data_IF_362669424474
#
_entry.id   IF_362669424474
#
_cell.length_a   1.000
_cell.length_b   1.000
_cell.length_c   1.000
_cell.angle_alpha   90.00
_cell.angle_beta   90.00
_cell.angle_gamma   90.00
#
_symmetry.space_group_name_H-M   'P 1'
#
loop_
_entity.id
_entity.type
_entity.pdbx_description
1 polymer ?
#
# COMPACT_ATOMS: atom_id res chain seq x y z
N UNK A 1 -2.44 29.17 29.30
CA UNK A 1 -3.33 27.97 28.82
C UNK A 1 -4.36 28.75 27.84
N UNK A 2 -4.04 28.68 26.59
CA UNK A 2 -5.49 28.58 25.16
C UNK A 2 -6.00 28.05 25.55
N UNK A 3 -7.61 27.72 25.98
CA UNK A 3 -8.51 26.64 25.43
C UNK A 3 -8.97 26.78 24.17
N UNK A 4 -8.09 25.36 23.61
CA UNK A 4 -8.16 25.09 22.24
C UNK A 4 -9.82 24.22 22.20
N UNK A 5 -10.63 25.35 21.67
CA UNK A 5 -12.16 24.62 20.81
C UNK A 5 -11.73 23.09 19.86
N UNK A 6 -11.93 21.75 21.39
CA UNK A 6 -11.30 20.78 20.07
C UNK A 6 -12.72 21.02 18.80
N UNK A 7 -12.24 21.06 17.90
CA UNK A 7 -13.31 20.86 17.10
C UNK A 7 -13.47 19.36 16.02
N UNK A 8 -14.38 18.68 17.50
CA UNK A 8 -14.41 17.07 17.39
C UNK A 8 -15.39 16.46 16.46
N UNK A 9 -15.61 17.53 15.66
CA UNK A 9 -16.22 17.02 14.34
C UNK A 9 -15.76 16.32 13.00
N UNK A 10 -15.30 15.31 12.94
CA UNK A 10 -15.01 15.35 11.21
C UNK A 10 -15.67 16.04 10.43
N UNK A 11 -14.18 16.51 9.31
CA UNK A 11 -14.76 17.44 8.60
C UNK A 11 -15.36 16.79 6.93
N UNK A 12 -15.84 15.25 7.31
CA UNK A 12 -17.08 14.39 6.45
C UNK A 12 -18.23 14.10 7.15
N UNK A 13 -19.40 15.17 6.42
CA UNK A 13 -20.41 14.96 7.37
C UNK A 13 -20.73 13.36 7.71
N UNK A 14 -20.62 12.37 6.98
CA UNK A 14 -21.11 11.17 7.37
C UNK A 14 -19.94 10.33 8.44
N UNK A 15 -19.54 10.83 8.96
CA UNK A 15 -18.10 9.69 9.67
C UNK A 15 -18.83 8.75 10.39
N UNK A 16 -19.11 8.09 10.86
CA UNK A 16 -19.61 6.70 10.79
C UNK A 16 -19.70 6.72 13.17
N UNK A 17 -17.96 6.86 13.33
CA UNK A 17 -17.94 6.91 14.49
C UNK A 17 -17.12 8.14 14.78
N UNK A 18 -16.95 8.49 16.63
CA UNK A 18 -16.45 9.32 16.83
C UNK A 18 -14.72 8.70 17.48
N UNK A 19 -13.40 9.35 16.95
CA UNK A 19 -12.60 8.23 17.09
C UNK A 19 -11.90 7.58 18.53
N UNK A 20 -12.65 8.20 19.52
CA UNK A 20 -12.34 7.53 21.02
C UNK A 20 -13.43 6.20 21.10
N UNK A 21 -14.85 6.56 20.29
CA UNK A 21 -15.51 5.11 20.50
C UNK A 21 -15.15 4.22 19.29
N UNK A 22 -14.21 3.97 18.46
CA UNK A 22 -13.19 3.57 17.40
C UNK A 22 -12.05 2.52 18.00
N UNK A 23 -11.19 3.76 18.94
CA UNK A 23 -9.98 3.47 19.91
C UNK A 23 -10.73 2.62 21.03
N UNK A 24 -11.72 2.76 21.59
CA UNK A 24 -12.16 1.92 22.64
C UNK A 24 -12.59 0.39 22.31
N UNK A 25 -13.28 0.60 21.07
CA UNK A 25 -13.87 -0.69 20.74
C UNK A 25 -12.68 -1.35 20.00
N UNK A 26 -11.70 -1.14 19.33
CA UNK A 26 -10.70 -2.07 18.95
C UNK A 26 -9.32 -2.23 20.21
N UNK A 27 -9.66 -2.05 20.86
CA UNK A 27 -8.76 -1.94 22.32
C UNK A 27 -9.41 -3.16 23.04
N UNK A 28 -10.86 -3.03 23.29
CA UNK A 28 -11.30 -4.64 23.55
C UNK A 28 -11.20 -5.72 22.75
N UNK A 29 -11.52 -5.48 21.66
CA UNK A 29 -11.06 -6.73 20.49
C UNK A 29 -10.03 -7.46 20.69
N UNK A 30 -8.42 -6.47 20.73
CA UNK A 30 -7.61 -6.77 21.11
C UNK A 30 -6.83 -7.61 22.33
N UNK A 31 -7.91 -6.94 23.56
CA UNK A 31 -7.66 -7.60 24.90
C UNK A 31 -8.24 -8.88 24.48
N UNK A 32 -9.45 -9.05 23.97
CA UNK A 32 -9.74 -10.69 24.07
C UNK A 32 -9.26 -11.66 23.35
N UNK A 33 -7.75 -11.50 22.51
CA UNK A 33 -7.55 -12.12 21.76
C UNK A 33 -5.67 -11.94 22.79
N UNK A 34 -5.94 -11.43 23.61
CA UNK A 34 -4.88 -11.18 24.88
C UNK A 34 -3.66 -10.18 24.35
N UNK A 35 -3.98 -9.50 23.35
CA UNK A 35 -2.93 -8.48 22.27
C UNK A 35 -2.58 -7.19 23.24
N UNK A 36 -1.97 -6.55 24.44
CA UNK A 36 -1.83 -5.41 24.84
C UNK A 36 -0.61 -4.89 23.77
N UNK A 37 -1.88 -3.67 23.40
CA UNK A 37 -0.44 -2.01 22.81
C UNK A 37 -0.83 -1.09 24.25
N UNK A 38 0.82 -0.64 23.12
CA UNK A 38 1.44 0.32 24.11
C UNK A 38 1.84 1.83 23.10
N UNK A 39 1.82 3.33 23.27
CA UNK A 39 1.76 3.86 22.38
C UNK A 39 3.57 4.33 22.74
N UNK A 40 4.21 4.41 21.67
CA UNK A 40 6.10 4.18 22.06
C UNK A 40 6.78 5.78 21.14
N UNK A 41 5.88 6.02 20.05
CA UNK A 41 6.24 7.49 19.41
C UNK A 41 5.29 8.34 19.13
N UNK A 42 5.16 9.67 19.65
CA UNK A 42 4.45 10.02 18.94
C UNK A 42 5.31 11.02 18.42
N UNK A 43 4.85 12.09 17.22
CA UNK A 43 5.80 13.30 16.54
C UNK A 43 4.58 14.24 16.23
N UNK A 44 4.68 15.83 16.29
CA UNK A 44 4.17 16.66 16.30
C UNK A 44 5.38 18.05 15.86
N UNK A 45 5.55 17.90 14.61
CA UNK A 45 6.67 18.85 14.22
C UNK A 45 6.07 20.16 13.52
N UNK A 46 4.57 19.93 13.09
CA UNK A 46 3.80 21.77 12.77
C UNK A 46 2.64 21.41 13.40
N UNK A 47 1.30 22.57 13.22
CA UNK A 47 0.73 22.80 14.37
C UNK A 47 -0.63 21.61 13.50
N UNK A 48 -1.00 21.21 14.62
CA UNK A 48 -2.33 19.86 13.57
C UNK A 48 -2.37 18.73 12.91
N UNK A 49 -0.31 18.52 13.06
CA UNK A 49 -0.01 17.21 12.55
C UNK A 49 0.50 16.20 13.38
N UNK A 50 -0.36 15.45 13.59
CA UNK A 50 0.44 14.59 14.40
C UNK A 50 0.47 12.81 13.81
N UNK A 51 1.44 12.15 14.30
CA UNK A 51 1.53 11.02 14.30
C UNK A 51 1.84 10.11 15.54
N UNK A 52 1.26 8.69 15.29
CA UNK A 52 1.80 7.91 16.70
C UNK A 52 2.46 6.71 15.94
N UNK A 53 3.15 6.13 16.68
CA UNK A 53 3.19 4.09 16.89
C UNK A 53 2.55 3.71 18.04
N UNK A 54 2.08 3.17 17.74
CA UNK A 54 1.13 1.67 19.07
C UNK A 54 2.13 0.45 18.67
N UNK A 55 2.52 -0.40 19.44
CA UNK A 55 3.53 -1.76 19.72
C UNK A 55 2.72 -2.44 20.22
N UNK A 56 2.38 -3.46 20.15
CA UNK A 56 1.96 -4.91 21.16
C UNK A 56 3.56 -4.73 21.90
N UNK A 57 3.27 -5.05 23.56
CA UNK A 57 4.15 -5.62 24.40
C UNK A 57 5.10 -6.81 24.31
N UNK A 58 6.37 -6.64 24.76
CA UNK A 58 7.65 -7.65 24.08
C UNK A 58 7.17 -9.07 24.36
N UNK A 59 6.25 -9.54 25.50
CA UNK A 59 5.17 -10.79 25.40
C UNK A 59 4.38 -11.08 23.94
N UNK A 60 3.75 -10.28 23.24
CA UNK A 60 3.04 -10.09 22.44
C UNK A 60 3.77 -9.93 21.12
N UNK A 61 4.84 -9.79 20.96
CA UNK A 61 5.45 -9.90 19.71
C UNK A 61 5.88 -8.62 19.48
N UNK A 62 5.61 -7.20 19.64
CA UNK A 62 6.28 -5.84 19.30
C UNK A 62 5.86 -5.55 18.14
N UNK A 63 4.90 -6.04 17.59
CA UNK A 63 4.61 -5.64 16.32
C UNK A 63 3.67 -4.34 16.42
N UNK A 64 4.19 -3.21 15.33
CA UNK A 64 3.70 -2.17 15.72
C UNK A 64 3.37 -1.30 13.99
N UNK A 65 2.24 -0.49 14.77
CA UNK A 65 1.25 0.20 13.32
C UNK A 65 1.33 2.08 13.90
N UNK A 66 1.54 2.85 12.66
CA UNK A 66 1.63 4.14 12.66
C UNK A 66 -0.20 4.56 12.91
N UNK A 67 -0.09 5.64 13.05
CA UNK A 67 -1.24 6.57 12.89
C UNK A 67 -0.60 7.82 12.49
N UNK A 68 -1.73 8.90 11.96
CA UNK A 68 -1.94 9.71 11.29
C UNK A 68 -2.97 10.76 11.77
N UNK A 69 -3.18 11.86 11.77
CA UNK A 69 -4.34 12.86 11.73
C UNK A 69 -3.76 14.08 12.36
N UNK A 70 -5.19 14.45 12.22
CA UNK A 70 -5.13 16.10 12.46
C UNK A 70 -5.46 16.58 14.02
N UNK A 71 -5.29 15.61 14.71
CA UNK A 71 -5.32 15.72 16.40
C UNK A 71 -4.83 14.51 17.06
N UNK A 72 -4.62 14.14 18.29
CA UNK A 72 -4.28 13.27 19.16
C UNK A 72 -5.35 11.82 18.65
N UNK A 73 -6.35 12.44 18.59
CA UNK A 73 -7.73 11.51 19.11
C UNK A 73 -7.47 10.69 17.74
N UNK A 74 -7.59 11.30 16.51
CA UNK A 74 -7.88 10.82 14.90
C UNK A 74 -6.27 10.37 14.98
N UNK A 75 -5.51 10.85 15.05
CA UNK A 75 -4.15 9.71 14.78
C UNK A 75 -4.22 8.70 15.69
N UNK A 76 -4.62 8.23 17.07
CA UNK A 76 -4.75 7.26 17.86
C UNK A 76 -5.81 6.38 16.88
N UNK A 77 -6.97 6.72 16.59
CA UNK A 77 -7.78 5.95 16.23
C UNK A 77 -7.72 5.27 14.53
N UNK A 78 -6.80 6.03 13.99
CA UNK A 78 -6.05 5.49 12.65
C UNK A 78 -4.72 4.38 12.92
N UNK A 79 -3.89 5.13 14.23
CA UNK A 79 -2.80 3.43 14.45
C UNK A 79 -3.62 2.33 14.91
N UNK A 80 -4.84 2.26 15.61
CA UNK A 80 -5.65 1.15 15.90
C UNK A 80 -6.46 0.72 14.75
N UNK A 81 -6.76 1.48 13.71
CA UNK A 81 -7.62 0.71 12.59
C UNK A 81 -6.58 0.26 11.54
N UNK A 82 -5.20 0.25 11.31
CA UNK A 82 -4.17 -0.34 10.68
C UNK A 82 -3.90 -0.99 11.26
N UNK A 83 -3.57 -1.51 12.99
CA UNK A 83 -3.74 -2.42 13.22
C UNK A 83 -4.46 -3.43 12.84
N UNK A 84 -5.62 -3.55 12.85
CA UNK A 84 -6.83 -3.84 12.59
C UNK A 84 -6.46 -4.27 10.68
N UNK A 85 -6.19 -3.49 10.75
CA UNK A 85 -6.12 -3.88 8.82
C UNK A 85 -4.88 -4.91 8.93
N UNK A 86 -3.85 -4.75 9.27
CA UNK A 86 -2.96 -5.85 9.41
C UNK A 86 -3.40 -7.39 9.92
N UNK A 87 -3.89 -6.82 11.52
CA UNK A 87 -4.02 -8.99 12.06
C UNK A 87 -5.14 -9.27 11.09
N UNK A 88 -6.09 -9.15 10.53
CA UNK A 88 -7.16 -9.25 10.01
C UNK A 88 -6.73 -9.59 8.45
N UNK A 89 -5.55 -8.64 7.76
CA UNK A 89 -5.15 -9.69 6.54
C UNK A 89 -3.90 -10.20 6.77
N UNK A 90 -3.69 -11.07 8.14
CA UNK A 90 -2.62 -11.71 8.63
C UNK A 90 -1.04 -11.06 8.28
N UNK A 91 -0.89 -10.04 7.85
CA UNK A 91 0.08 -9.02 7.55
C UNK A 91 1.39 -8.68 9.01
N UNK A 92 0.19 -8.92 9.65
CA UNK A 92 1.00 -8.27 10.84
C UNK A 92 2.53 -8.14 10.94
N UNK A 93 3.15 -9.23 10.76
CA UNK A 93 5.18 -9.46 10.02
C UNK A 93 5.37 -8.87 8.87
N UNK A 94 4.40 -8.26 8.02
CA UNK A 94 4.76 -7.96 7.19
C UNK A 94 4.80 -9.74 6.01
N UNK A 95 5.52 -9.06 4.87
CA UNK A 95 5.56 -10.22 3.89
C UNK A 95 6.41 -11.89 4.15
N UNK A 96 7.21 -11.20 5.42
CA UNK A 96 8.38 -11.96 5.87
C UNK A 96 7.50 -13.27 6.94
N UNK A 97 6.72 -13.00 7.41
CA UNK A 97 6.22 -13.70 8.23
C UNK A 97 5.35 -15.21 7.25
N UNK A 98 5.23 -14.56 6.29
CA UNK A 98 4.94 -16.00 5.24
C UNK A 98 5.58 -16.41 4.22
N UNK A 99 6.61 -16.94 5.18
CA UNK A 99 7.96 -17.55 5.07
C UNK A 99 7.48 -18.94 5.22
N UNK A 100 7.82 -19.80 4.25
CA UNK A 100 7.39 -21.53 4.56
C UNK A 100 7.37 -21.74 5.55
N UNK A 101 8.54 -21.68 6.52
CA UNK A 101 8.65 -21.99 8.08
C UNK A 101 7.81 -22.16 8.61
N UNK A 102 7.12 -20.85 9.03
CA UNK A 102 6.45 -20.27 9.51
C UNK A 102 4.88 -21.11 9.07
N UNK A 103 4.86 -21.27 7.99
CA UNK A 103 3.52 -21.07 7.27
C UNK A 103 3.13 -22.74 7.55
N UNK A 104 4.16 -24.00 7.22
CA UNK A 104 4.22 -25.42 7.60
C UNK A 104 3.59 -25.73 9.02
N UNK A 105 5.00 -24.52 10.23
CA UNK A 105 4.26 -25.11 11.73
C UNK A 105 3.05 -24.35 12.00
N UNK A 106 2.84 -23.32 11.54
CA UNK A 106 1.10 -23.10 11.68
C UNK A 106 0.25 -24.05 11.08
N UNK A 107 0.62 -24.11 9.98
CA UNK A 107 -0.58 -25.89 9.15
C UNK A 107 -0.29 -26.80 10.05
N UNK A 108 0.79 -27.73 10.62
CA UNK A 108 0.86 -28.80 11.10
C UNK A 108 0.13 -28.50 12.63
N UNK A 109 -0.36 -27.19 13.41
CA UNK A 109 -0.52 -27.12 14.62
C UNK A 109 -2.08 -26.59 14.74
N UNK A 110 -2.60 -25.74 13.32
CA UNK A 110 -3.68 -25.34 13.22
C UNK A 110 -4.50 -26.29 11.65
N UNK A 111 -4.09 -27.03 11.19
CA UNK A 111 -4.63 -27.22 9.92
C UNK A 111 -4.97 -25.94 8.63
N UNK A 112 -4.54 -25.44 8.60
CA UNK A 112 -4.78 -23.90 8.05
C UNK A 112 -3.50 -23.52 7.22
N UNK A 113 -3.79 -22.85 6.64
CA UNK A 113 -2.54 -22.00 5.98
C UNK A 113 -2.97 -19.83 6.40
N UNK A 114 -4.02 -19.75 5.75
CA UNK A 114 -4.42 -18.38 5.91
C UNK A 114 -5.52 -18.24 7.24
N UNK A 115 -6.78 -18.96 6.07
CA UNK A 115 -8.08 -18.51 6.39
C UNK A 115 -8.84 -19.85 6.69
N UNK A 116 -9.97 -20.44 7.40
CA UNK A 116 -10.56 -21.52 7.71
C UNK A 116 -11.61 -21.53 6.15
N UNK A 117 -11.50 -20.75 5.23
CA UNK A 117 -12.37 -21.18 4.04
C UNK A 117 -10.80 -20.62 2.89
N UNK A 118 -10.18 -21.05 2.90
CA UNK A 118 -9.06 -21.45 1.58
C UNK A 118 -8.97 -22.95 1.49
N UNK A 119 -8.91 -22.53 0.08
CA UNK A 119 -9.26 -23.65 -0.99
C UNK A 119 -7.84 -23.74 -1.41
N UNK A 120 -7.63 -25.21 -1.75
CA UNK A 120 -6.23 -25.74 -2.52
C UNK A 120 -6.59 -25.98 -3.69
N UNK A 121 -6.07 -25.67 -4.92
CA UNK A 121 -6.02 -25.23 -6.19
C UNK A 121 -5.29 -26.27 -6.86
N UNK A 122 -5.60 -26.85 -8.03
CA UNK A 122 -4.38 -27.74 -8.53
C UNK A 122 -4.21 -26.59 -9.57
N UNK A 123 -2.83 -27.04 -10.81
CA UNK A 123 -2.23 -25.91 -11.42
C UNK A 123 -4.00 -26.03 -12.40
N UNK A 124 -4.37 -27.30 -12.97
CA UNK A 124 -5.27 -27.22 -14.15
C UNK A 124 -6.51 -25.98 -13.76
N UNK A 125 -6.71 -25.69 -11.97
CA UNK A 125 -7.54 -24.96 -11.69
C UNK A 125 -7.21 -23.52 -11.71
N UNK A 126 -5.18 -23.27 -11.56
CA UNK A 126 -4.75 -22.25 -11.78
C UNK A 126 -4.73 -21.76 -13.10
N UNK A 127 -4.48 -22.31 -13.73
CA UNK A 127 -4.69 -22.00 -15.73
C UNK A 127 -6.20 -21.34 -16.06
N UNK A 128 -6.99 -21.91 -14.97
CA UNK A 128 -8.59 -21.01 -15.11
C UNK A 128 -8.72 -19.80 -14.97
N UNK A 129 -7.62 -19.24 -14.05
CA UNK A 129 -8.07 -18.08 -13.27
C UNK A 129 -8.07 -17.13 -14.79
N UNK A 130 -8.96 -16.22 -14.66
CA UNK A 130 -9.18 -14.79 -15.53
C UNK A 130 -7.04 -13.96 -15.67
N UNK A 131 -7.58 -14.04 -16.88
CA UNK A 131 -6.24 -13.76 -17.99
C UNK A 131 -5.54 -12.62 -17.51
N UNK A 132 -6.16 -11.58 -16.86
CA UNK A 132 -5.48 -10.36 -16.13
C UNK A 132 -4.90 -10.72 -14.88
N UNK A 133 -5.65 -11.87 -14.01
CA UNK A 133 -5.00 -12.38 -12.56
C UNK A 133 -3.70 -13.04 -13.29
N UNK A 134 -3.86 -13.78 -14.20
CA UNK A 134 -2.38 -14.17 -15.01
C UNK A 134 -1.60 -13.45 -15.33
N UNK A 135 -1.46 -12.67 -16.40
CA UNK A 135 -0.75 -11.26 -16.27
C UNK A 135 0.12 -10.48 -15.83
N UNK A 136 -0.92 -10.52 -14.46
CA UNK A 136 -0.23 -9.81 -12.97
C UNK A 136 0.77 -10.57 -12.15
N UNK A 137 0.42 -11.77 -12.03
CA UNK A 137 1.76 -12.73 -11.94
C UNK A 137 2.98 -12.73 -12.49
N UNK A 138 2.75 -12.67 -13.52
CA UNK A 138 3.70 -13.22 -14.68
C UNK A 138 3.93 -12.26 -15.66
N UNK A 139 5.01 -11.89 -15.76
CA UNK A 139 5.41 -11.02 -16.63
C UNK A 139 5.90 -11.62 -18.36
N UNK A 140 5.04 -12.08 -18.89
CA UNK A 140 5.37 -12.35 -20.57
C UNK A 140 4.24 -12.30 -21.18
N UNK A 141 4.51 -12.22 -22.55
CA UNK A 141 3.37 -12.15 -24.08
C UNK A 141 3.42 -13.46 -24.13
N UNK A 142 4.65 -13.96 -24.46
CA UNK A 142 5.09 -15.15 -24.82
C UNK A 142 4.01 -16.68 -23.86
N UNK A 143 3.26 -17.52 -24.82
CA UNK A 143 2.44 -18.40 -24.09
C UNK A 143 3.17 -19.64 -24.04
N UNK A 144 4.23 -19.59 -24.55
CA UNK A 144 5.39 -20.90 -24.59
C UNK A 144 5.87 -20.83 -22.98
N UNK A 145 6.65 -19.63 -22.94
CA UNK A 145 7.32 -19.10 -22.05
C UNK A 145 6.22 -19.18 -20.77
N UNK A 146 5.20 -18.82 -21.20
CA UNK A 146 3.99 -18.14 -19.96
C UNK A 146 4.03 -20.17 -19.42
N UNK A 147 3.61 -21.15 -20.27
CA UNK A 147 3.21 -22.48 -19.80
C UNK A 147 4.53 -22.88 -19.32
N UNK A 148 6.16 -23.07 -19.53
CA UNK A 148 6.86 -23.76 -18.80
C UNK A 148 7.45 -23.06 -17.93
N UNK A 149 6.97 -22.01 -17.42
CA UNK A 149 6.88 -21.04 -15.96
C UNK A 149 5.87 -21.89 -15.09
N UNK A 150 4.46 -22.18 -15.69
CA UNK A 150 3.58 -22.82 -14.41
C UNK A 150 4.00 -23.93 -14.56
N UNK A 151 4.63 -25.17 -15.12
CA UNK A 151 4.92 -26.09 -15.21
C UNK A 151 5.92 -25.98 -14.51
N UNK A 152 7.20 -25.24 -14.12
CA UNK A 152 8.33 -25.31 -13.17
C UNK A 152 8.14 -24.84 -12.11
N UNK A 153 6.76 -24.25 -11.45
CA UNK A 153 6.20 -23.67 -10.34
C UNK A 153 5.47 -24.74 -10.00
N UNK A 154 4.92 -25.36 -10.57
CA UNK A 154 4.09 -26.55 -9.97
C UNK A 154 4.66 -27.95 -9.91
N UNK A 155 6.18 -28.09 -10.49
CA UNK A 155 6.80 -28.80 -10.15
C UNK A 155 7.40 -28.61 -8.92
N UNK A 156 7.66 -27.33 -8.39
CA UNK A 156 8.35 -27.58 -7.36
C UNK A 156 7.06 -27.89 -6.03
N UNK A 157 6.45 -27.38 -6.21
CA UNK A 157 4.99 -27.66 -5.58
C UNK A 157 4.82 -28.84 -4.81
N UNK A 158 4.56 -30.17 -6.26
CA UNK A 158 4.56 -31.29 -6.18
C UNK A 158 5.85 -31.77 -5.54
N UNK A 159 7.14 -31.29 -5.84
CA UNK A 159 8.45 -32.24 -5.06
C UNK A 159 8.25 -31.59 -3.72
N UNK A 160 7.76 -30.52 -3.30
CA UNK A 160 7.34 -30.61 -1.93
C UNK A 160 5.95 -31.18 -1.39
N UNK A 161 5.60 -32.38 -1.68
CA UNK A 161 4.41 -32.81 -1.36
C UNK A 161 3.23 -32.02 -1.15
N UNK A 162 2.93 -30.98 -1.90
CA UNK A 162 1.59 -30.29 -2.50
C UNK A 162 0.99 -30.90 -3.10
N UNK A 163 -0.42 -30.87 -2.92
CA UNK A 163 -1.01 -31.14 -4.58
C UNK A 163 -1.67 -30.00 -5.24
N UNK A 164 -1.43 -29.21 -4.79
CA UNK A 164 -1.90 -27.70 -5.17
C UNK A 164 -1.14 -26.33 -4.57
N UNK A 165 -1.93 -25.32 -4.20
CA UNK A 165 -1.78 -23.99 -3.70
C UNK A 165 -2.73 -23.11 -2.94
N UNK A 166 -2.72 -23.16 -2.08
CA UNK A 166 -3.79 -22.31 -1.49
C UNK A 166 -4.15 -20.68 -1.88
N UNK A 167 -6.04 -20.99 -2.09
CA UNK A 167 -6.64 -19.58 -2.74
C UNK A 167 -7.35 -19.27 -1.86
N UNK A 168 -7.88 -17.81 -1.97
CA UNK A 168 -9.05 -17.17 -0.93
C UNK A 168 -9.60 -16.81 -1.32
N UNK A 169 -11.15 -16.88 -1.85
CA UNK A 169 -12.57 -16.11 -2.30
C UNK A 169 -12.73 -15.28 -2.10
N UNK A 170 -12.34 -14.10 -3.67
CA UNK A 170 -12.62 -13.00 -3.73
C UNK A 170 -14.02 -12.61 -4.66
N UNK A 171 -14.91 -12.14 -4.62
CA UNK A 171 -15.74 -11.75 -5.27
C UNK A 171 -15.51 -10.61 -6.38
N UNK A 172 -15.54 -11.19 -7.74
CA UNK A 172 -15.60 -10.52 -8.67
C UNK A 172 -16.76 -9.47 -8.92
N UNK A 173 -16.89 -7.99 -8.72
CA UNK A 173 -17.70 -7.53 -9.03
C UNK A 173 -18.13 -7.37 -10.86
N UNK A 174 -17.38 -7.64 -11.53
CA UNK A 174 -17.54 -7.47 -13.35
C UNK A 174 -18.51 -8.73 -13.94
N UNK A 175 -17.78 -9.96 -13.19
CA UNK A 175 -18.17 -11.45 -13.61
C UNK A 175 -18.93 -11.74 -12.27
N UNK A 176 -19.20 -11.02 -11.17
CA UNK A 176 -20.84 -11.27 -10.52
C UNK A 176 -20.43 -13.22 -10.03
N UNK A 177 -18.85 -13.25 -9.51
CA UNK A 177 -18.88 -14.90 -9.20
C UNK A 177 -17.64 -14.72 -8.10
N UNK A 178 -17.75 -15.56 -7.57
CA UNK A 178 -16.33 -16.03 -6.56
C UNK A 178 -15.20 -16.54 -7.21
N UNK A 179 -14.08 -15.95 -7.37
CA UNK A 179 -12.57 -15.98 -7.82
C UNK A 179 -12.10 -16.38 -6.63
N UNK A 180 -11.59 -17.98 -6.77
CA UNK A 180 -10.28 -18.35 -6.07
C UNK A 180 -8.43 -17.58 -6.22
N UNK A 181 -8.57 -16.74 -5.94
CA UNK A 181 -7.08 -16.47 -6.16
C UNK A 181 -5.62 -16.79 -5.09
N UNK A 182 -4.57 -16.89 -5.59
CA UNK A 182 -4.18 -17.76 -5.28
C UNK A 182 -2.95 -16.33 -4.42
N UNK A 183 -2.88 -16.93 -2.20
CA UNK A 183 -3.05 -15.76 -1.77
C UNK A 183 -1.53 -15.21 -1.55
N UNK A 184 -0.58 -16.40 -1.86
CA UNK A 184 0.63 -16.20 -1.31
C UNK A 184 1.12 -15.18 -2.62
N UNK A 185 0.88 -15.44 -4.00
CA UNK A 185 1.36 -14.64 -5.33
C UNK A 185 0.28 -13.44 -5.24
N UNK A 186 -0.84 -13.33 -4.98
CA UNK A 186 -1.59 -11.99 -4.91
C UNK A 186 -0.36 -11.29 -3.83
N UNK A 187 -0.49 -11.46 -2.20
CA UNK A 187 0.12 -10.44 -1.59
C UNK A 187 1.89 -10.24 -2.20
N UNK A 188 2.09 -10.85 -3.09
CA UNK A 188 4.32 -10.53 -3.51
C UNK A 188 3.82 -9.76 -4.27
N UNK A 189 2.81 -9.46 -5.09
CA UNK A 189 2.85 -8.45 -5.95
C UNK A 189 1.81 -7.30 -4.96
N UNK A 190 0.97 -7.03 -4.38
CA UNK A 190 -0.04 -6.13 -4.02
C UNK A 190 0.65 -5.68 -2.54
N UNK A 191 1.45 -6.32 -1.83
CA UNK A 191 2.15 -5.75 -0.56
C UNK A 191 0.48 -6.00 0.66
N UNK A 192 0.40 -4.60 0.91
CA UNK A 192 -0.43 -4.45 1.71
C UNK A 192 -1.47 -3.68 1.05
N UNK A 193 -1.41 -2.88 -0.05
CA UNK A 193 -2.31 -2.63 -0.96
C UNK A 193 -3.85 -2.89 -1.27
N UNK A 194 -4.64 -2.06 -0.84
CA UNK A 194 -6.07 -2.58 -0.77
C UNK A 194 -6.36 -2.85 -0.36
N UNK A 195 -5.87 -3.37 1.51
CA UNK A 195 -6.44 -3.60 2.65
C UNK A 195 -6.64 -2.18 3.49
N UNK A 196 -7.94 -2.12 4.26
CA UNK A 196 -8.13 -1.50 4.74
C UNK A 196 -9.54 -1.70 5.69
N UNK A 197 -9.20 -1.06 7.49
CA UNK A 197 -10.48 -0.98 8.24
C UNK A 197 -10.96 -0.05 8.49
N UNK A 198 -12.09 -0.33 8.59
CA UNK A 198 -13.34 1.41 8.98
C UNK A 198 -14.54 0.73 9.95
N UNK A 199 -15.03 1.47 10.37
CA UNK A 199 -16.36 1.36 11.64
C UNK A 199 -17.36 0.67 10.89
N UNK A 200 -17.07 0.35 9.42
CA UNK A 200 -18.39 -0.07 8.60
C UNK A 200 -17.81 -0.80 7.81
N UNK A 201 -18.46 -1.64 6.92
CA UNK A 201 -17.35 -2.25 5.83
C UNK A 201 -17.41 -0.82 4.42
N UNK A 202 -18.43 -0.24 4.52
CA UNK A 202 -18.51 0.33 3.44
C UNK A 202 -17.51 1.85 3.44
N UNK A 203 -16.79 2.37 4.85
CA UNK A 203 -15.74 2.75 5.05
C UNK A 203 -14.41 2.14 4.68
N UNK A 204 -14.11 1.05 5.17
CA UNK A 204 -13.07 -0.22 5.53
C UNK A 204 -13.16 0.02 3.41
N UNK A 205 -14.39 -0.32 2.82
CA UNK A 205 -14.05 -0.08 1.31
C UNK A 205 -13.27 0.82 0.47
N UNK A 206 -13.98 2.18 1.09
CA UNK A 206 -13.82 3.07 0.55
C UNK A 206 -12.15 3.77 0.81
N UNK A 207 -11.54 3.69 2.16
CA UNK A 207 -10.24 3.79 2.76
C UNK A 207 -9.41 2.57 1.55
N UNK A 208 -9.67 1.63 1.38
CA UNK A 208 -9.41 -0.25 0.30
C UNK A 208 -8.95 0.65 -1.07
N UNK A 209 -10.19 1.33 -1.56
CA UNK A 209 -10.00 2.19 -2.74
C UNK A 209 -9.41 3.47 -3.07
N UNK A 210 -9.29 4.14 -2.20
CA UNK A 210 -9.05 5.11 -2.10
C UNK A 210 -6.92 4.96 -2.17
N UNK A 211 -6.54 4.17 -1.35
CA UNK A 211 -5.32 4.00 -1.62
C UNK A 211 -4.49 3.06 -2.63
N UNK A 212 -5.56 2.47 -3.29
CA UNK A 212 -5.10 1.66 -4.65
C UNK A 212 -4.98 2.53 -5.45
N UNK A 213 -6.20 3.83 -5.52
CA UNK A 213 -6.10 4.69 -6.56
C UNK A 213 -4.68 6.00 -6.42
N UNK A 214 -4.42 6.10 -5.13
CA UNK A 214 -3.27 6.49 -4.64
C UNK A 214 -2.34 6.10 -5.22
N UNK A 215 -1.95 4.75 -5.35
CA UNK A 215 -0.97 4.11 -5.96
C UNK A 215 -0.88 4.14 -7.20
N UNK A 216 -2.14 3.89 -8.04
CA UNK A 216 -2.32 3.73 -9.48
C UNK A 216 -1.66 5.52 -10.02
N UNK A 217 -2.68 6.64 -9.26
CA UNK A 217 -2.02 7.59 -10.35
C UNK A 217 -0.12 7.87 -9.80
N UNK A 218 0.33 7.49 -8.72
CA UNK A 218 1.43 7.58 -8.22
C UNK A 218 2.14 6.82 -9.34
N UNK A 219 1.97 5.38 -9.71
CA UNK A 219 2.41 5.04 -11.38
C UNK A 219 2.73 5.04 -12.34
N UNK A 220 1.11 6.15 -12.43
CA UNK A 220 1.24 6.35 -13.76
C UNK A 220 2.11 7.74 -14.35
N UNK A 221 1.70 8.47 -13.22
CA UNK A 221 2.91 9.62 -13.43
C UNK A 221 4.16 9.47 -13.91
N UNK A 222 4.66 8.49 -12.78
CA UNK A 222 5.92 7.87 -13.02
C UNK A 222 6.50 7.76 -14.45
N UNK A 223 5.70 6.29 -14.92
CA UNK A 223 5.48 5.15 -15.73
C UNK A 223 5.41 6.27 -17.70
N UNK A 224 4.20 7.09 -17.29
CA UNK A 224 4.17 7.30 -18.11
C UNK A 224 5.05 9.03 -18.12
N UNK A 225 5.88 9.48 -17.04
CA UNK A 225 6.46 10.81 -17.21
C UNK A 225 5.44 11.88 -17.09
N UNK A 226 4.56 11.89 -16.57
CA UNK A 226 3.26 13.18 -16.33
C UNK A 226 3.92 14.19 -15.67
N UNK A 227 3.44 15.36 -16.43
CA UNK A 227 3.67 16.93 -15.31
C UNK A 227 2.25 17.16 -14.92
N UNK A 228 1.89 16.62 -13.64
CA UNK A 228 1.09 17.08 -12.94
C UNK A 228 1.23 18.84 -12.52
N UNK A 229 -0.37 18.94 -12.63
CA UNK A 229 -0.67 20.55 -12.65
C UNK A 229 -0.50 21.07 -11.52
N UNK A 230 0.33 22.24 -11.14
CA UNK A 230 0.25 22.56 -9.45
C UNK A 230 -1.10 23.66 -9.44
N UNK A 231 -1.70 23.30 -8.14
CA UNK A 231 -2.80 23.67 -7.58
C UNK A 231 -2.19 25.18 -7.15
N UNK A 232 -3.05 26.01 -7.85
CA UNK A 232 -2.76 27.16 -7.47
C UNK A 232 -2.86 28.18 -5.79
N UNK A 233 -2.27 28.93 -5.52
CA UNK A 233 -2.78 29.18 -3.99
C UNK A 233 -4.21 30.20 -3.75
N UNK A 234 -4.79 30.73 -5.08
CA UNK A 234 -6.38 31.55 -4.74
C UNK A 234 -7.14 30.19 -4.89
N UNK A 235 -6.85 29.01 -5.36
CA UNK A 235 -7.47 27.63 -5.08
C UNK A 235 -7.67 27.44 -3.90
N UNK A 236 -6.40 27.22 -3.29
CA UNK A 236 -6.28 26.88 -1.72
C UNK A 236 -6.64 27.77 -0.58
N UNK A 237 -6.69 28.89 -0.96
CA UNK A 237 -7.36 29.80 -0.17
C UNK A 237 -9.25 29.80 0.48
N UNK A 238 -9.64 28.47 -0.58
CA UNK A 238 -11.09 28.41 -0.35
C UNK A 238 -10.96 26.82 0.80
N UNK A 239 -9.36 26.50 1.47
CA UNK A 239 -9.38 25.62 2.51
C UNK A 239 -8.25 26.49 3.50
N UNK A 240 -9.00 27.06 4.20
CA UNK A 240 -8.03 28.18 5.32
C UNK A 240 -7.17 27.88 5.83
N UNK A 241 -7.51 26.43 6.83
CA UNK A 241 -7.19 25.57 7.39
C UNK A 241 -5.63 25.04 7.11
N UNK A 242 -5.76 23.89 5.88
CA UNK A 242 -4.83 23.40 5.09
C UNK A 242 -3.98 24.34 4.77
N UNK A 243 -4.31 25.87 4.24
CA UNK A 243 -3.74 26.68 3.68
C UNK A 243 -2.74 27.30 4.91
N UNK A 244 -3.01 27.26 6.30
CA UNK A 244 -2.70 27.94 7.42
C UNK A 244 -1.27 26.52 7.70
N UNK A 245 -1.71 25.41 7.80
CA UNK A 245 -0.62 24.49 7.76
C UNK A 245 0.54 24.72 6.43
N UNK A 246 -0.11 24.67 5.52
CA UNK A 246 0.97 24.79 4.14
C UNK A 246 2.06 26.32 4.54
N UNK A 247 1.46 27.11 4.80
CA UNK A 247 2.03 28.62 5.53
C UNK A 247 3.20 28.32 6.64
N UNK A 248 2.51 27.49 7.58
CA UNK A 248 3.55 27.27 8.62
C UNK A 248 4.99 26.76 8.18
N UNK A 249 4.64 25.26 7.25
CA UNK A 249 5.75 24.49 6.62
C UNK A 249 6.64 26.06 6.12
N UNK A 250 5.87 26.98 5.34
CA UNK A 250 6.86 27.24 4.44
C UNK A 250 7.82 28.40 5.42
N UNK A 251 7.15 29.19 6.71
CA UNK A 251 7.63 30.00 7.22
C UNK A 251 9.20 29.07 7.88
N UNK A 252 8.55 27.75 8.00
CA UNK A 252 9.62 26.66 8.83
C UNK A 252 11.11 26.42 7.83
N UNK A 253 11.09 27.04 6.75
CA UNK A 253 11.69 26.78 5.88
C UNK A 253 11.90 25.85 4.52
N UNK A 254 10.84 25.08 4.44
CA UNK A 254 10.04 24.38 3.50
C UNK A 254 9.22 24.81 2.14
N UNK A 255 9.75 25.14 1.41
CA UNK A 255 8.43 25.00 -0.22
C UNK A 255 7.52 24.32 -0.23
N UNK A 256 6.36 24.39 -0.16
CA UNK A 256 5.16 23.63 -0.71
C UNK A 256 4.90 23.73 -1.81
N UNK A 257 4.34 22.35 -2.94
CA UNK A 257 3.90 22.60 -3.85
C UNK A 257 2.95 21.44 -3.62
N UNK A 258 1.61 21.65 -3.83
CA UNK A 258 0.46 20.93 -4.23
C UNK A 258 0.38 20.56 -5.70
N UNK A 259 -0.20 19.36 -5.99
CA UNK A 259 -0.10 19.26 -7.26
C UNK A 259 -1.23 18.42 -7.54
N UNK A 260 -2.18 18.19 -8.49
CA UNK A 260 -3.29 17.37 -8.96
C UNK A 260 -2.82 15.92 -9.91
N UNK A 261 -2.94 14.98 -8.79
CA UNK A 261 -2.31 13.54 -9.18
C UNK A 261 -3.85 13.24 -10.01
N UNK A 262 -4.56 13.75 -10.49
CA UNK A 262 -6.08 12.80 -11.19
C UNK A 262 -5.82 12.24 -12.61
N UNK A 263 -4.23 12.69 -13.06
CA UNK A 263 -4.30 11.97 -14.35
C UNK A 263 -4.81 12.17 -15.76
N UNK A 264 -5.84 13.12 -15.83
CA UNK A 264 -6.64 13.45 -16.67
C UNK A 264 -7.66 11.95 -16.59
N UNK A 265 -7.32 10.72 -15.89
CA UNK A 265 -8.41 10.03 -15.73
C UNK A 265 -9.34 10.50 -14.38
N UNK A 266 -9.65 11.15 -13.98
CA UNK A 266 -10.28 11.57 -12.61
C UNK A 266 -10.16 10.75 -11.60
N UNK A 267 -9.23 10.09 -10.94
CA UNK A 267 -8.54 9.75 -9.82
C UNK A 267 -8.81 10.91 -8.82
N UNK A 268 -9.06 11.01 -7.41
CA UNK A 268 -9.34 11.55 -6.75
C UNK A 268 -8.03 11.56 -5.84
N UNK A 269 -6.97 12.13 -6.47
CA UNK A 269 -5.66 12.02 -5.95
C UNK A 269 -4.74 13.21 -5.89
N UNK A 270 -4.40 13.72 -4.63
CA UNK A 270 -3.19 14.92 -4.69
C UNK A 270 -2.08 14.49 -4.22
N UNK A 271 -1.20 15.47 -4.65
CA UNK A 271 0.60 15.35 -4.51
C UNK A 271 0.64 16.16 -3.96
N UNK A 272 1.97 16.27 -2.60
CA UNK A 272 2.61 16.90 -1.93
C UNK A 272 4.12 16.94 -1.73
N UNK A 273 4.49 18.12 -2.13
CA UNK A 273 5.62 18.20 -2.71
C UNK A 273 6.26 19.08 -1.70
N UNK A 274 7.17 18.69 -0.26
CA UNK A 274 7.97 20.02 0.15
C UNK A 274 9.58 19.92 -0.60
N UNK A 275 9.80 20.81 -0.49
CA UNK A 275 11.25 21.26 -0.73
C UNK A 275 11.97 22.16 0.22
N UNK A 276 12.93 21.27 0.84
CA UNK A 276 14.21 22.44 1.67
C UNK A 276 14.70 23.66 0.72
N UNK A 277 14.37 24.86 1.22
CA UNK A 277 14.82 26.02 0.55
C UNK A 277 16.27 26.37 1.05
N UNK A 278 16.99 24.98 1.70
CA UNK A 278 18.43 25.44 2.01
C UNK A 278 19.03 24.66 1.09
N UNK A 279 18.45 23.25 0.69
CA UNK A 279 19.12 22.07 0.15
C UNK A 279 18.59 21.94 -1.08
N UNK A 280 17.84 21.98 -1.22
CA UNK A 280 17.09 21.76 -2.45
C UNK A 280 16.40 20.75 -2.78
N UNK A 281 16.81 19.58 -1.40
CA UNK A 281 16.19 17.89 -1.28
C UNK A 281 14.50 18.31 -1.60
N UNK A 282 13.74 16.82 -2.02
CA UNK A 282 12.30 17.30 -1.76
C UNK A 282 12.14 16.37 -1.34
N UNK A 283 10.60 16.14 -0.81
CA UNK A 283 9.60 14.91 -0.47
C UNK A 283 8.80 14.91 -0.77
N UNK A 284 8.33 13.74 -1.54
CA UNK A 284 6.69 13.64 -2.20
C UNK A 284 6.14 12.91 -1.53
N UNK A 285 5.03 13.13 -0.69
CA UNK A 285 3.61 12.40 -0.76
C UNK A 285 2.33 12.57 -1.53
N UNK A 286 1.47 11.62 -1.40
CA UNK A 286 0.10 11.43 -2.32
C UNK A 286 -0.63 10.70 -1.20
N UNK A 287 -2.04 11.72 -1.73
CA UNK A 287 -3.14 11.07 -0.48
C UNK A 287 -4.45 11.36 -1.42
N UNK A 288 -5.18 9.91 -1.51
CA UNK A 288 -6.44 10.04 -2.01
C UNK A 288 -7.70 10.15 -1.53
N UNK A 289 -8.57 10.67 -1.78
CA UNK A 289 -9.82 11.08 -0.81
C UNK A 289 -11.25 11.82 -2.09
N UNK A 290 -12.21 11.62 -2.36
CA UNK A 290 -13.10 12.27 -3.21
C UNK A 290 -13.73 13.79 -2.63
N UNK A 291 -13.27 14.31 -1.28
CA UNK A 291 -13.25 15.59 -0.70
C UNK A 291 -11.43 16.04 -1.19
N UNK A 292 -11.47 17.17 -2.00
CA UNK A 292 -10.19 17.40 -2.07
C UNK A 292 -9.55 17.93 -0.77
N UNK A 293 -10.67 18.61 0.40
CA UNK A 293 -9.52 19.14 1.63
C UNK A 293 -9.49 17.86 2.65
N UNK A 294 -9.91 16.77 2.83
CA UNK A 294 -9.65 15.65 3.05
C UNK A 294 -8.29 14.74 2.68
N UNK A 295 -8.08 14.95 0.91
CA UNK A 295 -6.90 14.49 0.19
C UNK A 295 -6.14 15.61 0.60
N UNK A 296 -5.58 16.86 0.29
CA UNK A 296 -5.18 17.51 0.78
C UNK A 296 -4.74 17.81 2.28
N UNK A 297 -5.64 17.26 3.62
CA UNK A 297 -5.40 17.05 5.04
C UNK A 297 -4.61 15.72 4.69
N UNK A 298 -4.64 14.70 4.50
CA UNK A 298 -4.02 13.18 4.46
C UNK A 298 -3.03 13.77 3.80
N UNK A 299 -2.71 13.86 2.40
CA UNK A 299 -0.99 14.51 2.19
C UNK A 299 -0.23 15.11 3.37
N UNK A 300 -0.92 16.01 3.82
CA UNK A 300 -0.26 17.18 5.01
C UNK A 300 0.07 15.83 5.85
N UNK A 301 -0.66 15.61 6.38
CA UNK A 301 -0.47 14.36 8.16
C UNK A 301 1.14 13.13 7.28
N UNK A 302 0.97 12.60 6.57
CA UNK A 302 1.67 11.66 5.99
C UNK A 302 2.72 11.75 5.60
N UNK A 303 2.80 13.14 4.85
CA UNK A 303 4.36 13.67 4.47
C UNK A 303 5.20 13.65 5.49
N UNK A 304 5.04 13.78 7.01
CA UNK A 304 5.74 13.82 8.26
C UNK A 304 5.43 12.89 8.74
N UNK A 305 4.59 11.52 8.63
CA UNK A 305 4.38 10.81 9.56
C UNK A 305 5.79 10.01 10.54
N UNK A 306 6.05 9.37 11.55
CA UNK A 306 7.08 9.45 12.27
C UNK A 306 8.32 10.12 12.53
N UNK A 307 7.83 11.52 11.93
CA UNK A 307 8.84 12.51 12.00
C UNK A 307 8.62 13.73 13.12
N UNK A 308 9.58 13.42 14.23
CA UNK A 308 9.40 14.27 15.25
C UNK A 308 9.52 15.48 15.07
N UNK A 309 10.34 16.15 14.48
CA UNK A 309 10.85 17.60 14.44
C UNK A 309 12.14 18.02 13.29
N UNK A 310 12.51 19.35 13.14
CA UNK A 310 13.06 19.49 11.73
C UNK A 310 14.29 18.87 11.43
N UNK A 311 14.96 17.86 12.48
CA UNK A 311 16.13 17.14 11.86
C UNK A 311 15.51 15.67 11.39
N UNK A 312 14.49 15.20 11.90
CA UNK A 312 13.82 14.00 11.10
C UNK A 312 13.24 14.14 9.70
N UNK A 313 13.24 15.61 9.48
CA UNK A 313 12.53 15.88 7.88
C UNK A 313 13.59 15.65 7.31
N UNK A 314 14.82 16.54 7.71
CA UNK A 314 15.81 16.28 6.89
C UNK A 314 16.35 15.53 6.45
N UNK A 315 16.53 14.14 7.41
CA UNK A 315 16.66 12.85 7.27
C UNK A 315 16.50 11.88 5.87
N UNK A 316 14.47 12.13 5.51
CA UNK A 316 14.03 11.55 4.90
C UNK A 316 13.87 12.41 3.51
N UNK A 317 14.77 13.52 3.41
CA UNK A 317 14.53 14.33 1.92
C UNK A 317 15.52 13.62 0.84
N UNK A 318 15.11 13.70 0.07
CA UNK A 318 15.63 13.16 -1.07
C UNK A 318 16.26 14.24 -2.29
N UNK A 319 17.54 13.88 -2.79
CA UNK A 319 18.07 14.91 -4.08
C UNK A 319 16.87 15.22 -4.99
N UNK A 320 16.72 16.21 -5.49
CA UNK A 320 16.26 16.78 -6.69
C UNK A 320 16.50 15.86 -7.88
N UNK A 321 15.85 15.16 -9.08
CA UNK A 321 16.09 14.75 -10.25
C UNK A 321 16.27 15.62 -10.97
N UNK A 322 18.23 15.42 -12.06
CA UNK A 322 18.22 15.76 -12.51
C UNK A 322 19.07 14.97 -13.71
N UNK A 323 20.02 15.40 -14.91
CA UNK A 323 20.43 14.46 -15.76
C UNK A 323 21.68 13.85 -15.29
N UNK A 324 22.14 14.12 -13.86
CA UNK A 324 23.45 13.66 -13.57
C UNK A 324 23.28 12.62 -12.49
N UNK A 325 22.02 12.43 -11.78
CA UNK A 325 21.30 11.47 -10.82
C UNK A 325 20.43 10.62 -11.33
N UNK A 326 20.19 10.70 -12.55
CA UNK A 326 18.87 10.17 -13.34
C UNK A 326 18.97 9.37 -14.66
N UNK A 327 20.47 9.01 -14.64
CA UNK A 327 20.46 8.79 -16.96
C UNK A 327 19.52 7.35 -16.27
N UNK A 328 18.78 6.39 -15.56
CA UNK A 328 18.63 5.20 -16.01
C UNK A 328 16.62 5.44 -16.47
N UNK A 329 16.55 7.33 -15.83
CA UNK A 329 14.92 7.54 -16.39
C UNK A 329 14.81 7.29 -18.14
N UNK A 330 15.63 7.40 -18.64
CA UNK A 330 15.88 7.53 -20.25
C UNK A 330 15.97 6.70 -20.89
N UNK A 331 16.95 5.62 -20.62
CA UNK A 331 17.38 4.72 -21.36
C UNK A 331 16.23 3.21 -21.32
N UNK A 332 16.51 2.74 -22.59
CA UNK A 332 15.92 1.27 -22.16
C UNK A 332 16.70 -0.20 -21.85
N UNK A 333 17.93 -0.05 -21.81
CA UNK A 333 18.66 -1.19 -21.04
C UNK A 333 18.41 -1.26 -19.87
N UNK A 334 18.16 -2.72 -20.01
CA UNK A 334 17.87 -3.58 -18.54
C UNK A 334 18.02 -3.42 -17.04
N UNK A 335 18.96 -2.74 -17.06
CA UNK A 335 19.54 -2.11 -16.26
C UNK A 335 18.94 -1.05 -15.93
N UNK A 336 18.40 -0.12 -16.82
CA UNK A 336 17.77 1.36 -16.46
C UNK A 336 16.50 0.54 -16.35
N UNK A 337 15.63 0.26 -16.83
CA UNK A 337 14.15 -0.52 -16.75
C UNK A 337 14.33 -1.06 -14.56
N UNK A 338 14.99 -1.48 -14.55
CA UNK A 338 15.65 -2.79 -13.48
C UNK A 338 15.24 -1.37 -11.86
N UNK A 339 16.43 -0.16 -12.64
CA UNK A 339 16.46 0.32 -11.32
C UNK A 339 14.96 1.45 -11.62
N UNK A 340 14.80 1.66 -12.70
CA UNK A 340 13.45 2.58 -12.51
C UNK A 340 12.05 2.20 -11.68
N UNK A 341 12.16 0.73 -11.69
CA UNK A 341 11.19 -0.25 -11.16
C UNK A 341 11.36 -0.19 -9.36
N UNK A 342 12.55 -0.30 -9.06
CA UNK A 342 12.99 -0.55 -8.11
C UNK A 342 12.78 0.53 -7.29
N UNK A 343 12.64 2.22 -8.05
CA UNK A 343 12.43 3.26 -7.60
C UNK A 343 11.31 3.29 -6.95
N UNK A 344 10.08 3.10 -8.19
CA UNK A 344 8.12 3.01 -8.12
C UNK A 344 8.18 2.30 -6.67
N UNK A 345 8.79 1.30 -6.81
CA UNK A 345 8.64 0.16 -5.51
C UNK A 345 8.89 0.86 -4.30
N UNK A 346 10.19 1.44 -4.25
CA UNK A 346 10.40 1.89 -2.98
C UNK A 346 9.74 3.09 -2.70
N UNK A 347 9.19 3.86 -3.80
CA UNK A 347 8.53 5.44 -2.99
C UNK A 347 7.19 4.34 -2.46
N UNK A 348 6.66 3.61 -3.03
CA UNK A 348 5.53 3.13 -2.62
C UNK A 348 5.04 1.77 -1.30
N UNK A 349 6.96 1.87 -1.00
CA UNK A 349 6.77 0.92 0.00
C UNK A 349 6.96 2.44 1.18
N UNK A 350 8.05 3.36 1.32
CA UNK A 350 8.42 3.83 2.15
C UNK A 350 8.95 5.64 2.03
N UNK A 351 8.28 6.04 0.62
CA UNK A 351 8.83 7.08 0.38
C UNK A 351 9.89 7.50 -0.11
N UNK A 352 10.94 6.68 -0.32
CA UNK A 352 11.98 6.91 -0.79
C UNK A 352 12.94 6.64 -2.35
N UNK A 353 11.76 6.58 -3.39
CA UNK A 353 11.99 6.46 -4.82
C UNK A 353 12.31 7.76 -4.99
N UNK A 354 12.86 8.04 -6.01
CA UNK A 354 13.32 9.08 -6.63
C UNK A 354 12.10 9.17 -8.26
N UNK A 355 11.57 10.10 -8.18
CA UNK A 355 10.50 10.68 -9.11
C UNK A 355 11.13 11.11 -10.64
N UNK A 356 10.88 10.96 -11.47
CA UNK A 356 11.44 12.07 -12.97
C UNK A 356 11.31 13.38 -12.74
N UNK A 357 12.14 14.01 -13.34
CA UNK A 357 12.47 15.34 -13.31
C UNK A 357 11.18 16.09 -14.10
N UNK A 358 10.46 15.44 -14.65
CA UNK A 358 9.18 15.90 -15.21
C UNK A 358 7.71 16.41 -14.31
N UNK A 359 7.86 15.77 -12.83
CA UNK A 359 7.09 16.40 -11.91
C UNK A 359 7.49 17.80 -11.55
N UNK A 360 8.80 18.53 -11.67
CA UNK A 360 8.49 19.51 -11.66
C UNK A 360 8.84 21.02 -12.59
N UNK A 361 8.44 20.26 -14.10
CA UNK A 361 8.26 21.05 -15.36
C UNK A 361 6.94 22.02 -15.14
N UNK A 362 7.56 23.25 -15.21
CA UNK A 362 6.21 24.11 -15.71
C UNK A 362 5.22 23.84 -16.88
N UNK A 363 5.53 23.23 -17.80
CA UNK A 363 4.34 23.04 -18.84
C UNK A 363 3.65 21.42 -18.40
N UNK A 364 2.41 21.87 -17.81
CA UNK A 364 1.51 20.69 -17.33
C UNK A 364 1.14 19.28 -18.07
N UNK A 365 1.40 18.12 -18.32
CA UNK A 365 0.61 17.37 -19.36
C UNK A 365 -0.79 17.79 -19.27
N UNK A 366 -1.86 17.61 -18.20
CA UNK A 366 -3.00 18.23 -18.40
C UNK A 366 -3.14 19.16 -17.16
N UNK A 367 -4.72 19.70 -17.75
CA UNK A 367 -5.38 21.11 -17.20
C UNK A 367 -5.99 20.26 -15.37
N UNK A 368 -5.69 21.31 -14.42
CA UNK A 368 -6.41 20.96 -13.29
C UNK A 368 -7.92 20.98 -13.18
N UNK A 369 -8.71 20.11 -12.91
CA UNK A 369 -10.09 19.62 -13.00
C UNK A 369 -10.28 19.66 -11.35
N UNK A 370 -10.91 20.70 -10.82
CA UNK A 370 -11.29 20.74 -9.69
C UNK A 370 -12.77 19.67 -8.97
N UNK A 371 -13.43 19.44 -10.18
CA UNK A 371 -14.57 18.45 -10.37
C UNK A 371 -14.51 16.89 -10.39
N UNK A 372 -13.37 16.47 -10.11
CA UNK A 372 -12.89 15.30 -10.10
C UNK A 372 -12.72 15.09 -8.67
N UNK A 373 -12.89 16.45 -7.50
CA UNK A 373 -13.09 16.24 -6.23
C UNK A 373 -14.63 16.25 -6.03
N UNK A 374 -15.45 15.20 -5.50
CA UNK A 374 -16.86 15.19 -5.79
C UNK A 374 -17.55 14.17 -4.43
N UNK A 375 -17.72 14.76 -3.66
CA UNK A 375 -18.20 13.89 -2.09
C UNK A 375 -19.35 14.26 -2.75
N UNK A 376 -19.79 12.42 -1.85
CA UNK A 376 -21.32 12.14 -1.78
C UNK A 376 -21.68 12.01 -0.19
N UNK A 377 -22.74 12.08 0.22
CA UNK A 377 -23.64 11.93 1.47
C UNK A 377 -23.14 10.51 1.98
N UNK A 378 -22.40 9.92 1.99
CA UNK A 378 -22.41 8.44 2.60
C UNK A 378 -21.42 7.85 2.39
N UNK A 379 -20.57 6.73 2.79
CA UNK A 379 -19.10 5.92 2.43
C UNK A 379 -20.30 4.80 1.24
N UNK A 380 -21.25 4.49 1.44
CA UNK A 380 -21.96 3.79 0.10
C UNK A 380 -22.02 4.60 -1.05
N UNK A 381 -22.38 5.56 -0.78
CA UNK A 381 -22.44 6.47 -2.50
C UNK A 381 -21.12 6.82 -2.73
N UNK A 382 -20.14 6.83 -1.52
CA UNK A 382 -18.78 7.22 -2.11
C UNK A 382 -18.42 6.06 -2.96
N UNK A 383 -18.49 4.88 -2.62
CA UNK A 383 -18.13 3.92 -2.83
C UNK A 383 -18.20 2.89 -4.66
N UNK A 384 -20.40 3.43 -4.92
CA UNK A 384 -20.37 3.66 -5.64
C UNK A 384 -19.66 4.46 -6.69
N UNK A 385 -19.66 5.67 -6.32
CA UNK A 385 -18.64 6.30 -7.21
C UNK A 385 -17.56 5.65 -7.71
N UNK A 386 -16.66 5.26 -6.96
CA UNK A 386 -15.63 4.77 -6.77
C UNK A 386 -15.42 3.21 -8.17
N UNK A 387 -16.52 2.74 -7.73
CA UNK A 387 -16.53 1.26 -8.61
C UNK A 387 -17.05 1.49 -9.99
N UNK A 388 -17.56 2.94 -10.06
CA UNK A 388 -17.89 3.24 -11.30
C UNK A 388 -16.99 4.02 -12.07
N UNK A 389 -16.55 4.47 -11.25
CA UNK A 389 -14.89 4.82 -11.86
C UNK A 389 -13.55 3.77 -12.15
N UNK A 390 -13.76 3.11 -11.34
CA UNK A 390 -13.03 1.35 -11.62
C UNK A 390 -13.65 0.73 -13.13
N UNK A 391 -14.73 0.90 -13.41
CA UNK A 391 -15.70 0.25 -14.36
C UNK A 391 -15.83 1.24 -15.67
N UNK A 392 -15.84 2.40 -15.62
CA UNK A 392 -15.48 3.34 -16.73
C UNK A 392 -13.31 3.18 -17.24
N UNK A 393 -12.93 3.10 -16.12
CA UNK A 393 -11.54 2.42 -16.71
C UNK A 393 -11.45 1.31 -17.15
N UNK A 394 -12.57 0.41 -17.23
CA UNK A 394 -12.54 -1.31 -17.71
C UNK A 394 -12.21 -1.99 -16.80
N UNK A 395 -11.47 -1.68 -15.86
CA UNK A 395 -10.89 -2.70 -14.51
C UNK A 395 -12.15 -3.24 -14.07
N UNK A 396 -11.80 -4.67 -13.65
CA UNK A 396 -12.23 -5.28 -12.42
C UNK A 396 -12.05 -5.27 -11.27
N UNK A 397 -12.50 -5.44 -10.19
CA UNK A 397 -12.58 -5.41 -8.83
C UNK A 397 -13.09 -6.60 -8.22
N UNK A 398 -12.14 -7.16 -7.64
CA UNK A 398 -11.89 -8.04 -6.45
C UNK A 398 -12.06 -7.77 -5.08
N UNK A 399 -13.25 -8.17 -4.33
CA UNK A 399 -13.14 -7.91 -2.91
C UNK A 399 -13.60 -8.93 -2.08
N UNK A 400 -12.30 -8.95 -0.94
CA UNK A 400 -12.67 -9.94 0.25
C UNK A 400 -13.18 -9.06 1.47
N UNK A 401 -14.09 -9.46 2.24
CA UNK A 401 -14.20 -9.40 3.89
C UNK A 401 -13.66 -10.45 4.40
N UNK A 402 -12.49 -9.67 5.63
CA UNK A 402 -11.57 -10.57 6.15
C UNK A 402 -11.75 -9.82 7.71
N UNK A 403 -13.25 -9.89 8.06
CA UNK A 403 -13.83 -9.23 9.43
C UNK A 403 -13.79 -10.48 10.70
N UNK A 404 -12.70 -11.14 10.55
CA UNK A 404 -13.23 -12.33 11.82
C UNK A 404 -12.96 -12.34 13.11
N UNK A 405 -12.13 -11.22 13.15
CA UNK A 405 -12.22 -10.50 14.87
C UNK A 405 -13.46 -9.55 15.00
N UNK A 406 -14.78 -8.69 14.45
CA UNK A 406 -15.71 -8.05 14.59
C UNK A 406 -15.49 -6.89 14.06
N UNK A 407 -14.34 -6.21 13.66
CA UNK A 407 -13.98 -5.13 12.81
C UNK A 407 -13.91 -5.17 11.35
N UNK A 408 -14.90 -4.41 10.62
CA UNK A 408 -15.14 -4.32 9.23
C UNK A 408 -13.63 -3.79 8.59
N UNK A 409 -13.24 -4.89 8.07
CA UNK A 409 -11.72 -5.00 7.38
C UNK A 409 -11.96 -5.92 5.93
N UNK A 410 -11.48 -4.92 4.97
CA UNK A 410 -11.45 -5.66 3.28
C UNK A 410 -9.87 -5.66 3.28
N UNK A 411 -10.06 -6.82 1.76
CA UNK A 411 -9.00 -6.95 1.12
C UNK A 411 -9.57 -6.36 -0.66
N UNK A 412 -8.99 -5.65 -1.24
CA UNK A 412 -9.45 -5.13 -2.50
C UNK A 412 -8.27 -5.79 -3.18
N UNK A 413 -8.23 -5.93 -4.94
CA UNK A 413 -7.66 -5.66 -5.44
C UNK A 413 -8.08 -5.64 -6.67
N UNK A 414 -7.34 -4.78 -7.16
CA UNK A 414 -7.81 -4.64 -9.35
C UNK A 414 -6.39 -4.85 -9.94
N UNK A 415 -6.92 -5.54 -10.73
CA UNK A 415 -5.82 -6.10 -11.99
C UNK A 415 -4.96 -5.31 -12.50
N UNK A 416 -3.84 -4.99 -12.81
CA UNK A 416 -3.13 -3.52 -13.48
C UNK A 416 -3.02 -2.83 -12.75
N UNK A 417 -3.72 -2.56 -11.69
CA UNK A 417 -3.40 -1.36 -10.75
C UNK A 417 -3.10 -1.16 -9.34
N UNK A 418 -3.71 -2.40 -8.48
CA UNK A 418 -3.19 -2.91 -7.31
C UNK A 418 -1.55 -3.30 -7.15
N UNK A 419 -0.85 -3.38 -8.00
CA UNK A 419 0.27 -3.41 -7.68
C UNK A 419 2.08 -2.69 -7.52
N UNK A 420 2.51 -3.15 -6.99
CA UNK A 420 3.50 -2.77 -6.18
C UNK A 420 4.97 -3.82 -6.46
N UNK A 421 4.97 -4.57 -6.84
CA UNK A 421 5.90 -5.56 -6.62
C UNK A 421 6.30 -5.92 -8.30
N UNK A 422 7.51 -6.58 -8.65
CA UNK A 422 8.07 -7.12 -9.67
C UNK A 422 7.40 -8.19 -10.07
N UNK A 423 6.65 -8.39 -11.68
CA UNK A 423 5.97 -9.68 -11.74
C UNK A 423 7.11 -10.60 -12.28
N UNK A 424 6.80 -11.56 -12.07
CA UNK A 424 7.08 -12.84 -12.90
C UNK A 424 8.34 -12.58 -14.18
N UNK A 425 9.02 -11.75 -13.88
CA UNK A 425 9.68 -11.54 -15.63
C UNK A 425 10.24 -12.99 -16.42
N UNK A 426 9.29 -13.07 -17.59
CA UNK A 426 9.70 -14.35 -18.36
C UNK A 426 10.11 -14.76 -19.82
N UNK A 427 10.76 -13.37 -19.48
CA UNK A 427 11.74 -13.00 -20.81
C UNK A 427 12.81 -12.83 -21.03
N UNK A 428 13.64 -13.15 -20.35
CA UNK A 428 15.16 -13.60 -20.23
C UNK A 428 15.56 -14.81 -20.11
N UNK A 429 15.16 -15.28 -21.83
CA UNK A 429 15.96 -16.87 -22.57
C UNK A 429 17.52 -16.90 -21.96
N UNK A 430 18.00 -16.16 -21.24
CA UNK A 430 19.18 -16.16 -20.63
C UNK A 430 19.39 -16.96 -19.53
N UNK A 431 18.74 -16.60 -18.57
CA UNK A 431 18.82 -17.14 -17.30
C UNK A 431 18.33 -18.96 -16.71
N UNK A 432 17.71 -19.75 -17.87
CA UNK A 432 18.02 -20.75 -17.59
C UNK A 432 19.05 -21.62 -17.19
N UNK A 433 20.36 -21.02 -17.05
CA UNK A 433 21.41 -21.34 -16.35
C UNK A 433 21.96 -20.69 -14.99
N UNK A 434 20.97 -19.37 -14.79
CA UNK A 434 21.45 -18.85 -13.51
C UNK A 434 19.46 -19.17 -12.77
N UNK A 435 19.07 -19.98 -13.33
CA UNK A 435 17.79 -20.90 -12.23
C UNK A 435 18.02 -21.51 -11.22
N UNK A 436 19.35 -20.86 -10.36
CA UNK A 436 19.87 -21.54 -9.41
C UNK A 436 19.42 -20.15 -8.14
N UNK A 437 19.45 -18.84 -8.01
CA UNK A 437 20.08 -18.01 -7.19
C UNK A 437 18.53 -17.33 -7.54
N UNK A 438 17.64 -16.58 -8.65
CA UNK A 438 16.24 -15.89 -8.10
C UNK A 438 14.98 -17.41 -8.13
N UNK A 439 15.29 -18.38 -8.89
CA UNK A 439 14.27 -19.56 -8.69
C UNK A 439 14.50 -19.80 -6.84
N UNK A 440 15.77 -19.70 -5.90
CA UNK A 440 15.93 -19.85 -4.93
C UNK A 440 15.34 -18.35 -3.90
N UNK A 441 15.32 -17.66 -4.37
CA UNK A 441 14.61 -16.10 -3.44
C UNK A 441 13.21 -16.18 -3.11
N UNK A 442 12.15 -16.78 -4.49
CA UNK A 442 11.05 -17.18 -4.36
C UNK A 442 10.61 -18.34 -4.06
N UNK A 443 11.52 -19.46 -4.60
CA UNK A 443 10.95 -20.72 -4.07
C UNK A 443 11.33 -20.74 -2.43
N UNK A 444 12.02 -19.83 -1.84
CA UNK A 444 12.50 -20.12 -0.37
C UNK A 444 11.06 -19.35 0.55
N UNK A 445 10.62 -17.99 -0.52
CA UNK A 445 9.44 -18.01 -0.05
C UNK A 445 8.33 -18.41 0.06
N UNK A 446 7.91 -19.63 -1.00
CA UNK A 446 7.25 -20.18 -1.18
C UNK A 446 7.30 -21.55 -0.65
N UNK A 447 7.87 -22.19 -1.21
CA UNK A 447 8.03 -23.95 -0.90
C UNK A 447 9.29 -24.51 -1.27
N UNK A 448 10.45 -24.57 -0.35
CA UNK A 448 11.66 -25.51 -0.27
C UNK A 448 12.24 -26.64 0.70
N UNK A 449 12.44 -28.06 -0.29
CA UNK A 449 12.64 -29.08 -0.13
C UNK A 449 12.46 -29.66 1.04
N UNK A 450 12.26 -30.79 1.65
CA UNK A 450 11.96 -31.40 2.82
C UNK A 450 13.28 -31.52 3.50
N UNK A 451 14.50 -31.60 3.03
CA UNK A 451 15.67 -31.44 4.04
C UNK A 451 16.10 -30.45 4.26
N UNK A 452 15.75 -29.07 3.78
CA UNK A 452 16.24 -27.67 4.68
C UNK A 452 15.73 -27.58 6.14
N UNK A 453 14.47 -28.30 6.14
CA UNK A 453 13.56 -27.78 8.04
C UNK A 453 14.70 -28.23 8.59
N UNK A 454 15.41 -29.62 8.68
CA UNK A 454 16.29 -30.08 9.44
C UNK A 454 17.71 -29.32 9.90
N UNK A 455 17.93 -28.73 8.93
CA UNK A 455 19.41 -27.91 9.39
C UNK A 455 18.84 -26.69 9.85
N UNK A 456 18.83 -26.28 11.41
CA UNK A 456 18.44 -25.30 12.35
C UNK A 456 19.90 -24.04 11.63
N UNK A 457 20.85 -24.15 11.49
CA UNK A 457 21.87 -23.36 11.11
C UNK A 457 21.23 -22.39 9.91
N UNK A 458 20.78 -23.30 8.22
CA UNK A 458 20.17 -22.55 7.58
C UNK A 458 19.00 -21.93 8.00
N UNK A 459 18.27 -22.21 8.91
CA UNK A 459 16.94 -22.17 9.12
C UNK A 459 17.09 -20.47 9.60
N UNK A 460 18.45 -20.42 10.72
CA UNK A 460 18.73 -19.28 11.42
C UNK A 460 19.44 -17.99 10.45
N UNK A 461 20.06 -18.38 9.42
CA UNK A 461 20.48 -17.23 8.62
C UNK A 461 19.94 -16.86 7.44
N UNK A 462 18.45 -17.96 7.41
CA UNK A 462 17.12 -17.05 6.59
C UNK A 462 16.70 -16.31 6.89
N UNK A 463 16.30 -16.58 8.03
CA UNK A 463 15.87 -15.69 8.94
C UNK A 463 16.62 -14.16 9.37
N UNK A 464 17.74 -14.58 9.28
CA UNK A 464 18.77 -13.04 9.78
C UNK A 464 18.85 -12.27 8.13
N UNK A 465 18.49 -13.05 7.18
CA UNK A 465 18.75 -12.16 5.78
C UNK A 465 17.33 -11.72 5.26
N UNK A 466 16.23 -11.99 6.01
CA UNK A 466 14.92 -11.51 5.93
C UNK A 466 15.32 -9.86 6.35
N UNK A 467 15.59 -9.61 7.57
CA UNK A 467 15.35 -8.30 8.10
C UNK A 467 15.76 -7.05 6.97
N UNK A 468 16.28 -7.76 6.07
CA UNK A 468 17.19 -6.33 5.06
C UNK A 468 16.70 -6.40 3.69
N UNK A 469 15.50 -7.16 3.26
CA UNK A 469 14.65 -6.84 1.96
C UNK A 469 12.79 -5.98 2.43
#
# INVERSE_FOLDING_TARGET
MKYYSMNLQSKRPYKEALPKNTILKIKNILKEIDILTIETLWGNPFDEIYSVRIEAITEDGEFGQNGKGRNQLFCLASAYAEYMERIQNLLLTGTSGFNRVLMESNFKEVGIYYYPDEKEITKEDFLKLPNEILSDFFSTNDITIFKEVIDCFFDTVEKNNHSGIYSMPFYSLKRKEVVNIPHNLLFSITGSNGMASGNTLSEATFQAMCEIYERNAASIIYSERLTPPTIERIYLSNYPEELNIIDEIDRNGYEVIVKDFSCNRNLPVVGLIIVDKKSGKYKLNIGSDTDFQVALSRTLTEIFQGLKDGKDIQNTLLPKPNEENSPFLYNQDSESVFERERNLVNFMKNGSGIFPETLFYNNSSYEFNPNTFNPKKSYEEEVKELLVLAKNLNYDVYIRDVSFLGFPTVYIYISGVSLLGRKFNLNDSGLINEKTEIQNELENLLYPFSEFINDKTKLKRAIENIEIF
#
